data_IF_405173306652
#
_entry.id   IF_405173306652
#
_cell.length_a   1.000
_cell.length_b   1.000
_cell.length_c   1.000
_cell.angle_alpha   90.00
_cell.angle_beta   90.00
_cell.angle_gamma   90.00
#
_symmetry.space_group_name_H-M   'P 1'
#
loop_
_entity.id
_entity.type
_entity.pdbx_description
1 polymer ?
#
# COMPACT_ATOMS: atom_id res chain seq x y z
N UNK A 1 -3.15 9.21 -17.81
CA UNK A 1 -3.28 9.60 -16.13
C UNK A 1 -2.47 8.90 -15.41
N UNK A 2 -1.96 9.53 -14.90
CA UNK A 2 -0.63 8.63 -13.83
C UNK A 2 -1.63 8.74 -12.51
N UNK A 3 -1.84 7.29 -11.58
CA UNK A 3 -2.42 6.76 -10.48
C UNK A 3 -1.43 6.36 -9.50
N UNK A 4 -1.37 6.66 -8.49
CA UNK A 4 -0.44 6.21 -7.39
C UNK A 4 -1.66 5.23 -6.22
N UNK A 5 -1.30 3.89 -6.33
CA UNK A 5 -1.87 3.12 -5.57
C UNK A 5 -1.24 2.85 -4.17
N UNK A 6 -1.44 3.51 -2.96
CA UNK A 6 -1.13 2.89 -1.67
C UNK A 6 -1.72 2.21 -1.25
N UNK A 7 -1.15 1.13 -0.60
CA UNK A 7 -1.49 -0.08 0.33
C UNK A 7 -1.03 -0.27 1.62
N UNK A 8 -2.01 -0.36 2.55
CA UNK A 8 -1.12 -0.42 3.72
C UNK A 8 -1.82 -2.21 4.28
N UNK A 9 -0.88 -2.65 4.93
CA UNK A 9 -0.44 -4.11 4.65
C UNK A 9 -0.48 -4.78 6.29
N UNK A 10 -0.68 -5.89 6.63
CA UNK A 10 0.11 -6.64 7.55
C UNK A 10 1.51 -6.81 7.27
N UNK A 11 2.38 -6.37 8.02
CA UNK A 11 3.89 -6.99 8.09
C UNK A 11 4.38 -8.58 7.70
N UNK A 12 3.72 -9.07 7.95
CA UNK A 12 3.39 -10.37 7.73
C UNK A 12 2.73 -10.70 6.23
N UNK A 13 2.21 -9.70 5.55
CA UNK A 13 2.09 -10.22 4.11
C UNK A 13 2.98 -9.50 3.10
N UNK A 14 4.21 -9.01 3.31
CA UNK A 14 4.78 -8.29 3.17
C UNK A 14 5.49 -9.29 1.47
N UNK A 15 5.70 -10.37 1.73
CA UNK A 15 6.63 -10.86 0.62
C UNK A 15 4.76 -11.56 -0.07
N UNK A 16 4.36 -12.17 0.25
CA UNK A 16 2.80 -12.47 -0.55
C UNK A 16 2.12 -11.52 -1.32
N UNK A 17 2.07 -10.20 -1.09
CA UNK A 17 1.84 -8.73 -1.92
C UNK A 17 3.29 -9.08 -2.71
N UNK A 18 4.34 -8.81 -2.34
CA UNK A 18 5.28 -8.07 -3.17
C UNK A 18 5.54 -9.05 -4.75
N UNK A 19 5.14 -10.08 -4.15
CA UNK A 19 5.55 -11.48 -5.21
C UNK A 19 4.12 -11.51 -6.09
N UNK A 20 2.79 -11.01 -5.59
CA UNK A 20 1.66 -11.03 -6.11
C UNK A 20 1.67 -9.67 -7.36
N UNK A 21 2.42 -8.42 -6.99
CA UNK A 21 3.12 -7.53 -7.70
C UNK A 21 3.77 -7.96 -8.66
N UNK A 22 5.18 -8.62 -8.33
CA UNK A 22 5.81 -9.26 -9.80
C UNK A 22 4.95 -10.46 -10.58
N UNK A 23 4.25 -11.18 -10.16
CA UNK A 23 3.55 -11.69 -11.22
C UNK A 23 2.57 -10.99 -11.97
N UNK A 24 1.87 -9.94 -12.12
CA UNK A 24 1.39 -8.88 -12.79
C UNK A 24 2.60 -7.76 -13.50
N UNK A 25 4.01 -8.30 -13.27
CA UNK A 25 4.83 -7.22 -13.61
C UNK A 25 5.42 -6.10 -13.38
N UNK A 26 4.95 -5.69 -12.36
CA UNK A 26 4.99 -4.69 -11.54
C UNK A 26 6.10 -4.42 -10.49
N UNK A 27 6.87 -3.98 -11.06
CA UNK A 27 8.33 -3.78 -10.79
C UNK A 27 8.97 -2.57 -10.28
N UNK A 28 8.09 -0.86 -10.80
CA UNK A 28 8.19 -0.17 -9.48
C UNK A 28 7.68 0.15 -8.02
N UNK A 29 8.29 -0.37 -7.15
CA UNK A 29 7.31 -0.42 -5.82
C UNK A 29 8.36 0.11 -4.86
N UNK A 30 7.58 0.76 -4.15
CA UNK A 30 8.34 1.66 -3.12
C UNK A 30 7.38 1.04 -2.04
N UNK A 31 8.33 0.64 -1.15
CA UNK A 31 8.03 -0.28 0.09
C UNK A 31 8.65 0.53 1.20
N UNK A 32 7.43 1.24 2.61
CA UNK A 32 8.02 1.56 4.13
C UNK A 32 7.36 0.92 4.82
N UNK A 33 8.12 0.96 5.88
CA UNK A 33 7.62 0.36 7.02
C UNK A 33 6.53 1.36 7.94
N UNK A 34 5.65 1.07 8.70
CA UNK A 34 4.61 2.58 9.08
C UNK A 34 4.39 1.80 10.10
N UNK A 35 3.89 2.77 11.16
CA UNK A 35 2.94 2.10 12.32
C UNK A 35 1.89 2.58 12.18
N UNK A 36 0.63 1.65 12.27
CA UNK A 36 -1.08 1.87 12.34
C UNK A 36 -1.04 2.16 13.21
N UNK A 37 -2.21 2.91 14.01
CA UNK A 37 -2.52 3.68 14.98
C UNK A 37 -4.16 3.07 15.20
N UNK A 38 -4.99 2.83 15.72
CA UNK A 38 -6.37 2.09 15.94
C UNK A 38 -7.10 2.04 16.86
N UNK A 39 -8.01 2.47 17.28
CA UNK A 39 -8.80 1.96 18.53
C UNK A 39 -9.78 0.60 17.55
N UNK A 40 -9.28 -0.48 18.81
CA UNK A 40 -10.37 -1.99 18.85
C UNK A 40 -10.78 -1.79 19.89
N UNK A 41 -12.11 -2.21 19.47
CA UNK A 41 -13.39 -2.08 20.25
C UNK A 41 -13.28 -3.73 20.84
N UNK A 42 -13.77 -4.02 22.08
CA UNK A 42 -13.89 -5.14 23.07
C UNK A 42 -12.71 -5.50 23.36
N UNK A 43 -11.76 -4.61 22.91
CA UNK A 43 -10.60 -5.12 23.44
C UNK A 43 -10.53 -4.21 24.88
N UNK A 44 -10.64 -4.43 26.22
CA UNK A 44 -10.98 -3.65 27.30
C UNK A 44 -9.64 -4.18 27.94
N UNK A 45 -8.42 -2.84 28.05
CA UNK A 45 -7.65 -2.93 28.50
C UNK A 45 -7.73 -1.64 29.66
N UNK A 46 -8.23 -1.99 30.46
CA UNK A 46 -8.24 -0.51 32.19
C UNK A 46 -6.68 0.20 32.25
N UNK A 47 -6.38 1.01 31.18
CA UNK A 47 -5.05 1.78 32.09
C UNK A 47 -5.61 2.73 32.36
N UNK A 48 -5.93 3.29 33.63
CA UNK A 48 -5.95 4.51 33.84
C UNK A 48 -7.56 4.83 34.05
N UNK A 49 -8.33 4.02 33.69
CA UNK A 49 -9.77 4.57 33.94
C UNK A 49 -10.20 4.94 32.02
N UNK A 50 -9.64 4.53 31.16
CA UNK A 50 -9.64 4.78 30.15
C UNK A 50 -10.21 3.19 29.25
N UNK A 51 -11.40 3.16 28.97
CA UNK A 51 -11.81 2.28 28.23
C UNK A 51 -11.92 2.14 27.14
N UNK A 52 -10.52 3.42 26.35
CA UNK A 52 -10.28 3.01 25.14
C UNK A 52 -8.57 2.94 24.68
N UNK A 53 -8.20 1.76 24.17
CA UNK A 53 -7.01 1.10 23.81
C UNK A 53 -6.69 1.87 22.64
N UNK A 54 -5.59 2.44 22.38
CA UNK A 54 -5.05 2.83 21.27
C UNK A 54 -3.64 1.69 21.05
N UNK A 55 -3.81 1.18 19.60
CA UNK A 55 -3.01 0.39 19.03
C UNK A 55 -2.11 0.59 18.17
N UNK A 56 -0.61 0.63 18.45
CA UNK A 56 0.54 1.00 17.78
C UNK A 56 1.02 -0.52 17.25
N UNK A 57 1.08 -0.71 16.27
CA UNK A 57 1.06 -1.88 14.91
C UNK A 57 2.03 -1.74 13.89
N UNK A 58 3.07 -2.75 14.11
CA UNK A 58 3.62 -2.33 12.77
C UNK A 58 3.55 -2.82 11.32
N UNK A 59 3.11 -1.95 10.38
CA UNK A 59 2.77 -2.12 8.93
C UNK A 59 3.32 -1.94 7.76
N UNK A 60 2.86 -2.49 6.38
CA UNK A 60 3.73 -2.34 5.61
C UNK A 60 2.87 -1.49 4.49
N UNK A 61 3.71 -0.67 4.00
CA UNK A 61 2.93 0.39 2.89
C UNK A 61 3.59 0.12 1.77
N UNK A 62 2.99 0.35 0.96
CA UNK A 62 3.43 -0.25 -0.62
C UNK A 62 2.99 0.83 -1.32
N UNK A 63 3.62 1.29 -2.49
CA UNK A 63 3.16 2.61 -3.05
C UNK A 63 3.76 2.27 -4.79
N UNK A 64 3.03 2.31 -5.65
CA UNK A 64 2.54 1.73 -6.92
C UNK A 64 2.30 3.45 -8.00
N UNK A 65 3.03 3.99 -9.38
CA UNK A 65 2.31 4.20 -9.69
C UNK A 65 2.19 3.59 -10.81
N UNK A 66 0.84 3.85 -11.15
CA UNK A 66 0.09 3.17 -12.64
C UNK A 66 -0.36 4.56 -13.89
N UNK A 67 -0.27 3.64 -15.12
CA UNK A 67 -0.26 4.48 -15.65
C UNK A 67 -2.40 4.25 -16.32
N UNK A 68 -2.36 3.54 -15.80
CA UNK A 68 -3.88 3.90 -16.59
C UNK A 68 -5.05 3.13 -15.11
N UNK A 69 -6.31 3.12 -15.84
CA UNK A 69 -7.04 2.63 -15.19
C UNK A 69 -7.69 1.14 -14.86
N UNK A 70 -6.75 0.31 -15.83
CA UNK A 70 -7.42 -0.98 -16.20
C UNK A 70 -5.67 -1.19 -15.03
N UNK A 71 -4.62 -0.69 -15.29
CA UNK A 71 -3.69 -0.96 -14.24
C UNK A 71 -3.87 -1.17 -13.47
N UNK A 72 -4.44 -0.13 -12.53
CA UNK A 72 -5.24 0.53 -11.28
C UNK A 72 -5.56 -0.69 -10.51
N UNK A 73 -6.97 -1.00 -11.77
CA UNK A 73 -7.43 -2.28 -11.06
C UNK A 73 -7.04 -3.42 -10.56
N UNK A 74 -6.18 -3.78 -11.38
CA UNK A 74 -5.04 -4.80 -11.62
C UNK A 74 -4.01 -4.89 -10.26
N UNK A 75 -3.42 -3.95 -10.02
CA UNK A 75 -2.78 -3.91 -8.99
C UNK A 75 -3.48 -4.09 -7.40
N UNK A 76 -4.82 -2.88 -7.59
CA UNK A 76 -5.49 -2.96 -6.19
C UNK A 76 -5.85 -4.64 -5.72
N UNK A 77 -6.23 -5.40 -7.23
CA UNK A 77 -6.91 -6.72 -6.91
C UNK A 77 -5.83 -7.59 -6.61
N UNK A 78 -4.48 -6.99 -6.91
CA UNK A 78 -3.24 -8.20 -6.90
C UNK A 78 -3.33 -8.16 -5.51
N UNK A 79 -2.89 -6.73 -5.11
CA UNK A 79 -2.79 -6.40 -3.36
C UNK A 79 -4.08 -7.03 -2.52
N UNK A 80 -5.50 -6.87 -2.94
CA UNK A 80 -6.16 -7.33 -2.10
C UNK A 80 -5.98 -8.88 -1.54
N UNK A 81 -6.39 -9.37 -2.89
CA UNK A 81 -6.04 -11.05 -2.44
C UNK A 81 -4.89 -11.59 -2.19
N UNK A 82 -3.86 -11.13 -2.42
CA UNK A 82 -2.77 -11.64 -1.45
C UNK A 82 -3.00 -11.20 -0.21
N UNK A 83 -3.25 -9.75 0.51
CA UNK A 83 -3.17 -9.26 1.96
C UNK A 83 -4.25 -9.67 2.80
N UNK A 84 -5.65 -10.39 2.07
CA UNK A 84 -6.53 -10.83 2.28
C UNK A 84 -6.19 -12.26 3.79
N UNK A 85 -6.84 -11.77 4.92
CA UNK A 85 -7.52 -12.33 6.02
C UNK A 85 -8.65 -13.17 6.19
N UNK A 86 -9.27 -11.43 6.32
CA UNK A 86 -10.84 -11.88 6.78
C UNK A 86 -10.60 -11.27 8.30
N UNK A 87 -9.68 -10.37 8.90
CA UNK A 87 -9.60 -10.51 10.52
C UNK A 87 -9.41 -8.82 10.23
N UNK A 88 -9.59 -8.41 11.18
CA UNK A 88 -9.59 -6.62 11.58
C UNK A 88 -8.16 -6.59 11.22
N UNK A 89 -7.69 -5.53 10.85
CA UNK A 89 -6.20 -5.26 10.77
C UNK A 89 -5.47 -5.76 9.45
N UNK A 90 -6.46 -6.06 8.45
CA UNK A 90 -5.60 -6.25 7.09
C UNK A 90 -5.34 -5.20 6.12
N UNK A 91 -5.91 -3.78 7.00
CA UNK A 91 -5.49 -3.00 6.45
C UNK A 91 -6.19 -2.19 5.59
N UNK A 92 -5.86 -1.18 4.32
CA UNK A 92 -6.75 -0.37 3.52
C UNK A 92 -5.70 -0.14 2.08
N UNK A 93 -6.52 0.16 1.17
CA UNK A 93 -5.65 0.48 -0.50
C UNK A 93 -6.38 1.87 -0.37
N UNK A 94 -5.70 2.62 -1.20
CA UNK A 94 -5.78 3.90 -1.63
C UNK A 94 -5.22 4.26 -2.77
N UNK A 95 -6.28 5.03 -3.65
CA UNK A 95 -5.71 5.28 -5.04
C UNK A 95 -6.49 6.66 -5.36
N UNK A 96 -5.25 7.58 -5.74
CA UNK A 96 -5.83 8.69 -6.30
C UNK A 96 -4.92 9.15 -7.26
N UNK A 97 -5.16 10.43 -8.29
CA UNK A 97 -4.52 10.68 -9.39
C UNK A 97 -2.76 11.82 -8.90
N UNK A 98 -2.31 11.11 -9.78
CA UNK A 98 -0.49 12.30 -9.88
C UNK A 98 -0.78 12.99 -10.41
N UNK A 99 -0.38 14.37 -10.09
CA UNK A 99 -0.26 15.25 -11.16
C UNK A 99 0.79 15.53 -11.68
N UNK A 100 2.06 14.76 -11.24
CA UNK A 100 3.36 15.36 -12.29
C UNK A 100 4.17 13.94 -12.00
N UNK A 101 4.87 13.43 -12.53
CA UNK A 101 5.94 12.58 -12.32
C UNK A 101 7.16 13.21 -12.90
N UNK A 102 8.88 13.05 -12.47
CA UNK A 102 9.84 13.37 -13.47
C UNK A 102 10.70 12.27 -12.69
N UNK A 103 11.59 11.42 -13.26
CA UNK A 103 12.31 10.69 -13.34
C UNK A 103 13.73 11.71 -12.97
N UNK A 104 14.32 11.76 -11.89
CA UNK A 104 15.18 12.72 -11.48
C UNK A 104 16.38 12.41 -12.09
N UNK A 105 17.12 11.37 -12.68
CA UNK A 105 18.69 10.85 -13.97
C UNK A 105 17.98 11.74 -14.79
N UNK A 106 17.50 11.18 -15.46
CA UNK A 106 16.87 12.08 -16.85
C UNK A 106 16.33 12.85 -17.30
N UNK A 107 15.44 13.62 -16.21
CA UNK A 107 14.20 14.57 -16.81
C UNK A 107 13.07 14.24 -17.50
N UNK A 108 12.84 12.47 -17.53
CA UNK A 108 12.00 12.18 -18.52
C UNK A 108 10.71 12.55 -17.39
N UNK A 109 10.25 12.95 -18.36
CA UNK A 109 7.99 13.12 -17.40
C UNK A 109 7.49 12.45 -18.18
N UNK A 110 5.99 12.13 -16.67
CA UNK A 110 4.64 11.36 -17.31
C UNK A 110 5.16 10.14 -17.47
N UNK A 111 4.20 9.46 -18.27
CA UNK A 111 4.50 8.04 -18.52
C UNK A 111 5.94 7.43 -18.70
N UNK A 112 6.68 8.48 -19.63
CA UNK A 112 8.46 7.85 -19.51
C UNK A 112 8.91 7.70 -18.30
N UNK A 113 8.36 9.06 -17.21
CA UNK A 113 9.03 8.67 -16.24
C UNK A 113 9.21 7.23 -15.37
N UNK A 114 7.59 6.35 -15.24
CA UNK A 114 7.30 5.83 -14.34
C UNK A 114 7.22 4.47 -15.00
N UNK A 115 7.70 4.59 -16.49
CA UNK A 115 8.20 2.98 -17.22
C UNK A 115 9.28 2.18 -16.86
N UNK A 116 10.17 2.54 -16.54
CA UNK A 116 11.32 2.08 -16.57
C UNK A 116 11.83 1.76 -15.16
N UNK A 117 13.32 0.95 -14.91
CA UNK A 117 13.86 1.06 -13.56
C UNK A 117 13.56 1.86 -12.91
N UNK A 118 14.03 1.51 -11.33
CA UNK A 118 13.55 1.84 -10.44
C UNK A 118 14.76 3.53 -10.46
#
# INVERSE_FOLDING_TARGET
>A
MLIKVEAIVREEKFEEVKDALHQIEVNGITVSQVMGCGMQRGYKEVVRGSEIDIFLQPKIKFEIVVSSEEWEKKVIDAIREAAFTGEVGDGKIFSYGIRSAMKIRTKETGYDAVQSEF
#
